data_IF_757658837427
#
_entry.id   IF_757658837427
#
_cell.length_a   1.000
_cell.length_b   1.000
_cell.length_c   1.000
_cell.angle_alpha   90.00
_cell.angle_beta   90.00
_cell.angle_gamma   90.00
#
_symmetry.space_group_name_H-M   'P 1'
#
loop_
_entity.id
_entity.type
_entity.pdbx_description
1 polymer ?
#
# COMPACT_ATOMS: atom_id res chain seq x y z
N UNK A 1 6.35 11.16 -84.15
CA UNK A 1 4.85 11.11 -83.64
C UNK A 1 4.85 10.63 -81.79
N UNK A 2 4.19 11.92 -81.76
CA UNK A 2 3.39 11.86 -80.44
C UNK A 2 3.68 11.46 -79.01
N UNK A 3 4.14 12.16 -78.23
CA UNK A 3 3.60 12.40 -76.90
C UNK A 3 2.58 12.26 -76.09
N UNK A 4 2.47 12.03 -74.83
CA UNK A 4 1.72 12.03 -73.77
C UNK A 4 2.47 11.38 -73.02
N UNK A 5 2.88 12.01 -71.42
CA UNK A 5 2.51 13.09 -70.22
C UNK A 5 1.15 12.54 -69.82
N UNK A 6 1.06 11.44 -68.94
CA UNK A 6 -0.04 11.26 -68.12
C UNK A 6 0.41 11.77 -66.48
N UNK A 7 -0.16 13.15 -65.98
CA UNK A 7 -0.13 13.56 -64.58
C UNK A 7 -1.41 12.94 -64.20
N UNK A 8 -1.20 12.29 -63.15
CA UNK A 8 -1.79 11.77 -62.07
C UNK A 8 -2.20 12.83 -60.91
N UNK A 9 -3.39 13.77 -61.23
CA UNK A 9 -3.63 14.26 -59.90
C UNK A 9 -4.25 14.10 -58.93
N UNK A 10 -3.76 14.07 -57.93
CA UNK A 10 -4.35 13.58 -55.92
C UNK A 10 -5.29 13.96 -55.76
N UNK A 11 -6.68 13.80 -55.71
CA UNK A 11 -7.41 14.78 -54.84
C UNK A 11 -7.14 15.34 -53.54
N UNK A 12 -7.26 16.84 -53.55
CA UNK A 12 -6.85 17.45 -52.06
C UNK A 12 -7.89 17.31 -51.26
N UNK A 13 -8.05 16.30 -50.38
CA UNK A 13 -9.20 16.48 -49.49
C UNK A 13 -8.93 17.60 -48.42
N UNK A 14 -10.14 18.43 -48.51
CA UNK A 14 -10.12 19.82 -47.68
C UNK A 14 -10.36 19.20 -46.30
N UNK A 15 -9.46 19.63 -45.59
CA UNK A 15 -9.85 19.37 -44.57
C UNK A 15 -11.04 20.44 -43.58
N UNK A 16 -11.99 19.88 -42.96
CA UNK A 16 -12.68 20.33 -42.34
C UNK A 16 -12.26 20.56 -40.90
N UNK A 17 -12.18 21.94 -40.74
CA UNK A 17 -11.58 22.78 -39.05
C UNK A 17 -12.78 22.07 -38.62
N UNK A 18 -12.63 20.91 -37.50
CA UNK A 18 -13.17 20.72 -36.32
C UNK A 18 -12.93 21.54 -35.04
N UNK A 19 -13.84 22.62 -34.56
CA UNK A 19 -13.73 22.86 -33.45
C UNK A 19 -13.20 22.05 -32.26
N UNK A 20 -12.13 23.21 -31.37
CA UNK A 20 -11.67 21.90 -30.30
C UNK A 20 -12.80 22.16 -29.29
N UNK A 21 -12.60 20.78 -28.46
CA UNK A 21 -13.95 20.12 -27.77
C UNK A 21 -13.97 21.11 -26.22
N UNK A 22 -15.16 22.17 -26.07
CA UNK A 22 -14.92 23.20 -25.01
C UNK A 22 -14.80 22.31 -23.86
N UNK A 23 -13.96 22.96 -23.02
CA UNK A 23 -13.64 22.12 -21.48
C UNK A 23 -14.94 21.74 -20.94
N UNK A 24 -14.53 21.17 -19.83
CA UNK A 24 -15.68 20.69 -19.23
C UNK A 24 -16.29 21.44 -17.93
N UNK A 25 -17.41 22.28 -17.66
CA UNK A 25 -17.28 22.96 -16.59
C UNK A 25 -18.53 22.29 -16.34
N UNK A 26 -18.32 21.64 -15.21
CA UNK A 26 -19.25 20.85 -13.74
C UNK A 26 -18.61 20.54 -13.28
N UNK A 27 -18.28 21.25 -11.94
CA UNK A 27 -19.03 21.54 -10.22
C UNK A 27 -19.41 20.43 -10.29
N UNK A 28 -18.74 19.29 -10.02
CA UNK A 28 -18.87 18.10 -8.78
C UNK A 28 -17.76 18.88 -8.23
N UNK A 29 -18.83 20.16 -7.15
CA UNK A 29 -18.14 20.35 -5.66
C UNK A 29 -18.28 18.66 -4.82
N UNK A 30 -18.01 17.88 -5.30
CA UNK A 30 -17.06 17.42 -3.75
C UNK A 30 -16.24 18.17 -2.72
N UNK A 31 -17.21 18.42 -1.60
CA UNK A 31 -16.37 18.85 -0.51
C UNK A 31 -14.72 18.01 -0.71
N UNK A 32 -13.84 19.38 -0.31
CA UNK A 32 -12.34 18.44 0.22
C UNK A 32 -12.80 17.61 1.53
N UNK A 33 -13.76 16.56 1.73
CA UNK A 33 -13.25 15.51 2.95
C UNK A 33 -11.91 15.58 2.53
N UNK A 34 -11.00 15.77 4.02
CA UNK A 34 -9.53 15.77 3.89
C UNK A 34 -9.63 14.25 3.86
N UNK A 35 -8.72 13.80 2.43
CA UNK A 35 -8.25 12.65 1.97
C UNK A 35 -7.56 12.05 2.90
N UNK A 36 -7.59 11.61 4.02
CA UNK A 36 -7.42 11.12 5.19
C UNK A 36 -7.05 9.73 4.66
N UNK A 37 -5.25 9.51 4.16
CA UNK A 37 -4.94 7.68 3.22
C UNK A 37 -6.01 7.34 3.60
N UNK A 38 -6.46 6.24 2.75
CA UNK A 38 -7.25 4.71 2.70
C UNK A 38 -6.30 3.51 3.83
N UNK A 39 -6.22 3.31 4.28
CA UNK A 39 -5.51 1.98 4.43
C UNK A 39 -5.90 1.23 3.48
N UNK A 40 -5.16 0.74 3.03
CA UNK A 40 -4.51 0.04 1.68
C UNK A 40 -5.44 -1.14 1.93
N UNK A 41 -5.48 -1.96 3.04
CA UNK A 41 -6.64 -2.94 3.11
C UNK A 41 -8.18 -2.46 2.90
N UNK A 42 -8.43 -1.18 3.37
CA UNK A 42 -9.71 -0.85 2.76
C UNK A 42 -9.81 -0.25 1.27
N UNK A 43 -8.94 0.61 0.48
CA UNK A 43 -8.85 0.67 -0.43
C UNK A 43 -9.52 -0.42 -1.58
N UNK A 44 -8.89 -1.26 -1.08
CA UNK A 44 -9.31 -2.87 -2.18
C UNK A 44 -10.50 -3.56 -1.24
N UNK A 45 -11.32 -3.40 -0.54
CA UNK A 45 -12.03 -4.11 0.29
C UNK A 45 -11.87 -5.86 1.10
N UNK A 46 -10.51 -5.56 1.35
CA UNK A 46 -9.73 -6.53 1.52
C UNK A 46 -9.33 -6.53 3.21
N UNK A 47 -9.86 -7.61 3.92
CA UNK A 47 -9.70 -8.19 5.42
C UNK A 47 -8.42 -8.51 5.61
N UNK A 48 -7.79 -7.87 6.54
CA UNK A 48 -6.51 -8.21 6.92
C UNK A 48 -6.17 -9.53 7.57
N UNK A 49 -7.62 -9.92 8.05
CA UNK A 49 -7.63 -11.69 8.69
C UNK A 49 -8.38 -12.82 7.52
N UNK A 50 -9.33 -12.11 7.08
CA UNK A 50 -9.63 -13.17 6.27
C UNK A 50 -8.95 -13.34 4.72
N UNK A 51 -8.16 -12.31 4.30
CA UNK A 51 -7.50 -12.21 2.95
C UNK A 51 -5.76 -12.18 3.27
N UNK A 52 -5.15 -13.17 2.91
CA UNK A 52 -3.76 -13.68 2.88
C UNK A 52 -2.96 -12.95 1.94
N UNK A 53 -2.64 -11.86 2.41
CA UNK A 53 -1.09 -11.70 1.60
C UNK A 53 -0.19 -12.49 1.06
N UNK A 54 -0.12 -13.08 -0.04
CA UNK A 54 0.56 -14.11 -0.75
C UNK A 54 1.80 -13.82 -0.76
N UNK A 55 2.04 -12.44 -1.16
CA UNK A 55 3.61 -11.60 -1.39
C UNK A 55 4.09 -11.85 0.56
N UNK A 56 3.57 -11.75 1.09
CA UNK A 56 4.26 -11.39 2.67
C UNK A 56 4.25 -12.89 2.78
N UNK A 57 3.66 -13.85 2.43
CA UNK A 57 3.68 -15.83 2.93
C UNK A 57 5.35 -15.50 2.18
N UNK A 58 5.43 -15.62 0.95
CA UNK A 58 6.69 -15.79 0.45
C UNK A 58 7.92 -14.96 0.83
N UNK A 59 7.59 -13.96 1.15
CA UNK A 59 8.95 -13.28 2.05
C UNK A 59 9.22 -13.90 3.52
N UNK A 60 7.95 -13.95 4.51
CA UNK A 60 8.45 -14.66 5.59
C UNK A 60 8.82 -15.84 5.46
N UNK A 61 8.70 -16.92 4.67
CA UNK A 61 9.24 -18.17 4.35
C UNK A 61 10.92 -17.96 3.83
N UNK A 62 10.72 -17.05 2.36
CA UNK A 62 12.26 -16.34 2.17
C UNK A 62 13.38 -15.93 3.65
N UNK A 63 12.21 -15.11 4.67
CA UNK A 63 13.16 -14.86 5.86
C UNK A 63 13.33 -15.82 6.67
N UNK A 64 12.88 -16.82 6.70
CA UNK A 64 12.93 -17.92 7.91
C UNK A 64 14.42 -18.84 7.88
N UNK A 65 14.57 -18.24 6.14
CA UNK A 65 16.09 -19.46 5.47
C UNK A 65 16.96 -18.60 6.04
N UNK A 66 16.70 -17.64 5.82
CA UNK A 66 18.28 -16.78 6.15
C UNK A 66 18.62 -16.07 7.74
N UNK A 67 17.12 -15.73 8.06
CA UNK A 67 17.71 -15.01 9.50
C UNK A 67 17.10 -16.04 10.76
N UNK A 68 18.26 -16.46 11.75
CA UNK A 68 18.67 -17.54 12.72
C UNK A 68 17.85 -17.16 13.56
N UNK A 69 17.13 -17.91 14.73
CA UNK A 69 16.58 -17.26 15.88
C UNK A 69 17.72 -17.70 17.18
N UNK A 70 18.18 -16.60 17.40
CA UNK A 70 19.43 -16.85 18.82
C UNK A 70 18.70 -17.40 19.56
N UNK A 71 19.91 -18.12 20.22
CA UNK A 71 19.87 -19.24 21.04
C UNK A 71 19.11 -20.40 20.59
N UNK A 72 18.74 -20.42 19.69
CA UNK A 72 18.40 -22.13 18.46
C UNK A 72 19.56 -22.26 17.85
N UNK A 73 19.97 -21.46 16.78
CA UNK A 73 20.69 -21.32 15.60
C UNK A 73 19.56 -21.76 14.40
N UNK A 74 18.38 -22.04 14.69
CA UNK A 74 18.08 -22.46 13.48
C UNK A 74 15.98 -21.55 13.45
N UNK A 75 15.78 -21.46 12.38
CA UNK A 75 14.40 -20.83 12.85
C UNK A 75 13.42 -21.61 11.42
N UNK A 76 12.24 -21.53 11.31
CA UNK A 76 10.86 -22.06 10.95
C UNK A 76 9.74 -20.98 10.69
N UNK A 77 9.32 -21.04 9.77
CA UNK A 77 7.85 -20.72 9.99
C UNK A 77 6.91 -20.74 11.11
N UNK A 78 6.69 -21.76 11.77
CA UNK A 78 5.83 -21.64 12.92
C UNK A 78 6.33 -20.87 14.00
N UNK A 79 7.65 -20.24 14.02
CA UNK A 79 8.12 -19.48 15.10
C UNK A 79 7.56 -17.96 15.19
N UNK A 80 6.15 -18.02 14.76
CA UNK A 80 5.73 -16.53 14.53
C UNK A 80 6.34 -15.48 15.22
N UNK A 81 5.95 -15.78 16.76
CA UNK A 81 6.25 -15.10 17.75
C UNK A 81 7.48 -14.32 17.75
N UNK A 82 8.23 -15.27 17.77
CA UNK A 82 9.88 -15.07 18.02
C UNK A 82 10.30 -14.59 16.85
N UNK A 83 9.72 -15.01 15.52
CA UNK A 83 10.14 -13.93 14.58
C UNK A 83 9.82 -12.90 14.37
N UNK A 84 8.71 -12.04 14.30
CA UNK A 84 7.77 -11.21 14.80
C UNK A 84 8.96 -10.02 15.70
N UNK A 85 9.21 -10.76 16.80
CA UNK A 85 10.54 -10.00 17.69
C UNK A 85 11.56 -9.37 17.33
N UNK A 86 12.54 -9.60 16.30
CA UNK A 86 13.78 -9.34 15.83
C UNK A 86 13.34 -8.32 14.56
N UNK A 87 13.73 -7.52 15.10
CA UNK A 87 14.15 -6.44 14.21
C UNK A 87 14.31 -6.98 12.81
N UNK A 88 15.66 -7.53 12.95
CA UNK A 88 16.23 -8.17 11.62
C UNK A 88 15.67 -9.34 10.90
N UNK A 89 14.45 -9.49 11.19
CA UNK A 89 13.33 -10.43 10.95
C UNK A 89 12.21 -9.15 9.68
N UNK A 90 12.31 -8.63 10.46
CA UNK A 90 11.44 -7.50 10.42
C UNK A 90 12.04 -6.52 9.11
N UNK A 91 13.08 -6.36 8.86
CA UNK A 91 13.76 -5.63 7.82
C UNK A 91 14.28 -6.42 6.81
N UNK A 92 15.00 -7.91 6.59
CA UNK A 92 14.62 -8.69 5.78
C UNK A 92 13.48 -9.12 5.24
N UNK A 93 12.46 -9.11 5.88
CA UNK A 93 10.58 -9.14 5.53
C UNK A 93 10.26 -8.13 4.50
N UNK A 94 11.06 -6.89 5.21
CA UNK A 94 10.27 -5.29 4.27
C UNK A 94 11.40 -5.42 3.30
N UNK A 95 12.22 -5.79 3.06
CA UNK A 95 13.33 -5.43 1.84
C UNK A 95 13.13 -6.43 0.55
N UNK A 96 12.05 -7.85 1.18
CA UNK A 96 11.66 -8.44 0.21
C UNK A 96 10.64 -8.11 -0.46
N UNK A 97 9.58 -7.12 0.49
CA UNK A 97 8.57 -7.22 -0.13
C UNK A 97 8.31 -6.42 -1.40
N UNK A 98 9.47 -4.95 -1.51
CA UNK A 98 9.91 -4.15 -1.78
C UNK A 98 10.44 -4.79 -3.06
N UNK A 99 10.67 -5.60 -2.95
CA UNK A 99 11.59 -6.56 -4.41
C UNK A 99 10.21 -7.51 -5.24
N UNK A 100 9.51 -7.92 -4.31
CA UNK A 100 8.92 -9.22 -4.67
C UNK A 100 7.16 -8.67 -4.98
N UNK A 101 6.67 -7.90 -3.93
CA UNK A 101 5.43 -7.39 -4.28
C UNK A 101 5.16 -6.57 -5.71
N UNK A 102 4.24 -6.56 -6.41
CA UNK A 102 3.86 -6.10 -7.56
C UNK A 102 3.48 -4.89 -8.22
N UNK A 103 3.14 -3.91 -7.16
CA UNK A 103 2.83 -2.96 -7.15
C UNK A 103 3.13 -2.10 -5.22
N UNK A 104 2.93 -0.92 -5.60
CA UNK A 104 2.74 -0.12 -4.11
C UNK A 104 1.64 -0.57 -3.14
N UNK A 105 0.25 -0.66 -3.33
CA UNK A 105 -0.38 -1.00 -2.56
C UNK A 105 -0.19 -2.16 -2.37
N UNK A 106 0.59 -3.42 -3.23
CA UNK A 106 0.32 -4.47 -2.74
C UNK A 106 1.46 -4.72 -1.80
N UNK A 107 2.88 -4.45 -1.67
CA UNK A 107 3.92 -4.05 -0.62
C UNK A 107 3.30 -3.45 0.72
N UNK A 108 2.12 -2.27 0.05
CA UNK A 108 1.36 -1.53 1.66
C UNK A 108 0.65 -2.54 2.46
N UNK A 109 -0.08 -3.07 1.94
CA UNK A 109 -1.51 -4.41 2.19
C UNK A 109 -0.32 -5.72 2.28
N UNK A 110 0.39 -5.69 2.19
CA UNK A 110 1.22 -6.92 2.29
C UNK A 110 2.27 -6.42 3.77
N UNK A 111 3.03 -5.31 4.42
CA UNK A 111 2.87 -4.21 5.24
C UNK A 111 2.20 -4.45 6.47
N UNK A 112 1.35 -3.97 5.88
CA UNK A 112 -0.21 -4.18 6.67
C UNK A 112 -0.80 -5.60 7.31
N UNK A 113 -0.68 -6.40 6.53
CA UNK A 113 -1.10 -7.82 6.89
C UNK A 113 0.04 -8.75 7.86
N UNK A 114 1.24 -8.12 7.71
CA UNK A 114 2.36 -8.49 8.47
C UNK A 114 2.46 -8.58 10.35
N UNK A 115 1.75 -7.13 10.21
CA UNK A 115 1.76 -6.09 11.32
C UNK A 115 0.75 -7.11 12.08
N UNK A 116 -0.46 -7.30 11.08
CA UNK A 116 -1.67 -7.65 12.10
C UNK A 116 -1.20 -9.40 12.50
N UNK A 117 -0.77 -10.12 11.21
CA UNK A 117 -0.42 -11.58 11.57
C UNK A 117 0.76 -11.38 12.89
N UNK A 118 1.54 -10.85 12.96
CA UNK A 118 2.39 -10.60 14.35
C UNK A 118 1.59 -10.30 15.29
N UNK A 119 0.60 -9.27 15.49
CA UNK A 119 -0.65 -9.03 16.07
C UNK A 119 -1.11 -10.51 16.96
N UNK A 120 -1.83 -10.79 15.99
CA UNK A 120 -2.29 -12.23 16.22
C UNK A 120 -1.24 -13.37 17.10
N UNK A 121 -0.07 -13.12 16.74
CA UNK A 121 0.85 -14.10 17.59
C UNK A 121 1.27 -13.54 18.58
N UNK A 122 0.94 -12.74 19.44
CA UNK A 122 1.02 -12.06 20.74
C UNK A 122 2.04 -10.78 20.70
N UNK A 123 2.69 -10.40 19.13
CA UNK A 123 3.80 -9.43 19.03
C UNK A 123 2.84 -7.99 18.54
N UNK A 124 2.64 -7.14 19.77
CA UNK A 124 2.09 -5.55 19.03
C UNK A 124 3.28 -4.78 18.54
N UNK A 125 4.65 -5.57 18.67
CA UNK A 125 5.44 -3.90 18.47
C UNK A 125 6.62 -4.56 16.82
N UNK A 126 5.55 -5.65 16.11
CA UNK A 126 6.47 -6.17 15.11
C UNK A 126 6.72 -4.79 14.25
N UNK A 127 7.70 -4.65 13.57
CA UNK A 127 8.21 -3.57 12.87
C UNK A 127 9.18 -4.18 11.92
N UNK A 128 7.93 -4.30 10.37
CA UNK A 128 8.38 -4.67 8.99
C UNK A 128 8.72 -2.87 8.42
N UNK A 129 10.07 -2.78 8.36
CA UNK A 129 10.38 -1.50 7.73
C UNK A 129 11.22 -1.94 6.16
N UNK A 130 10.20 -1.18 5.32
CA UNK A 130 11.10 -1.02 4.06
C UNK A 130 12.20 -0.53 4.11
N UNK A 131 12.84 -0.73 3.14
CA UNK A 131 14.18 0.03 2.72
C UNK A 131 14.40 1.00 2.26
N UNK A 132 15.42 2.06 2.67
CA UNK A 132 15.87 3.58 1.96
C UNK A 132 15.28 3.52 0.78
N UNK A 133 15.64 2.87 -0.16
CA UNK A 133 15.88 2.43 -1.61
C UNK A 133 14.70 2.29 -2.05
N UNK A 134 13.87 1.56 -2.01
CA UNK A 134 12.30 1.82 -1.91
C UNK A 134 11.41 3.08 -1.73
N UNK A 135 11.84 3.52 -0.05
CA UNK A 135 10.96 4.77 0.29
C UNK A 135 11.02 5.80 -0.39
N UNK A 136 12.94 6.18 -1.49
CA UNK A 136 12.78 7.22 -2.44
C UNK A 136 11.85 6.73 -3.64
N UNK A 137 11.28 5.70 -3.70
CA UNK A 137 10.35 5.66 -5.27
C UNK A 137 9.45 6.35 -5.14
N UNK A 138 8.26 6.19 -6.53
CA UNK A 138 7.32 6.56 -6.21
C UNK A 138 6.29 5.33 -5.52
N UNK A 139 6.61 4.37 -5.56
CA UNK A 139 6.13 2.77 -4.68
C UNK A 139 6.42 3.35 -3.23
N UNK A 140 7.52 4.00 -2.45
CA UNK A 140 7.46 4.27 -1.32
C UNK A 140 6.67 5.58 -0.86
N UNK A 141 6.41 6.72 -1.99
CA UNK A 141 5.53 7.84 -1.68
C UNK A 141 4.28 7.34 -1.06
N UNK A 142 3.61 6.41 -1.67
CA UNK A 142 2.63 5.28 -1.54
C UNK A 142 2.28 4.91 -0.51
N UNK A 143 3.49 3.94 -0.22
CA UNK A 143 3.08 3.10 1.25
C UNK A 143 3.12 4.62 2.57
N UNK A 144 4.54 5.46 2.52
CA UNK A 144 3.97 6.46 3.36
C UNK A 144 2.81 7.24 3.78
N UNK A 145 1.90 7.61 2.31
CA UNK A 145 0.99 8.04 2.88
C UNK A 145 -0.54 7.11 3.48
N UNK A 146 -0.68 5.68 2.49
CA UNK A 146 -1.50 4.55 3.44
C UNK A 146 -0.66 4.27 4.93
N UNK A 147 0.26 4.40 5.04
CA UNK A 147 0.69 4.29 6.69
C UNK A 147 0.36 5.21 7.48
N UNK A 148 0.58 6.66 7.20
CA UNK A 148 0.27 7.71 7.92
C UNK A 148 -1.45 7.49 8.39
N UNK A 149 -2.41 7.33 7.47
CA UNK A 149 -3.77 7.17 7.59
C UNK A 149 -4.04 6.14 8.16
N UNK A 150 -3.06 4.82 8.41
CA UNK A 150 -3.90 3.75 9.60
C UNK A 150 -3.04 4.05 11.00
N UNK A 151 -1.82 5.14 11.02
CA UNK A 151 -1.93 5.88 12.49
C UNK A 151 -2.85 6.60 13.01
N UNK A 152 -3.42 7.24 11.99
CA UNK A 152 -4.43 8.54 12.51
C UNK A 152 -5.92 7.85 12.99
N UNK A 153 -6.22 6.67 12.33
CA UNK A 153 -7.51 6.19 13.05
C UNK A 153 -7.53 5.35 14.95
N UNK A 154 -6.23 4.79 15.00
CA UNK A 154 -6.13 5.19 16.38
C UNK A 154 -5.90 6.14 17.43
N UNK A 155 -5.63 7.01 17.00
CA UNK A 155 -5.49 8.29 17.79
C UNK A 155 -7.03 8.57 17.97
N UNK A 156 -7.78 8.67 16.60
CA UNK A 156 -9.36 9.23 17.04
C UNK A 156 -10.31 7.74 17.67
N UNK A 157 -9.81 7.05 17.93
CA UNK A 157 -10.33 6.05 18.11
C UNK A 157 -10.04 5.85 20.27
N UNK A 158 -9.16 6.07 20.71
CA UNK A 158 -8.61 6.22 21.93
C UNK A 158 -9.40 7.77 22.52
N UNK A 159 -9.73 8.84 21.58
CA UNK A 159 -10.39 10.21 21.87
C UNK A 159 -11.75 9.68 22.25
N UNK A 160 -12.05 8.88 21.88
CA UNK A 160 -13.88 8.57 22.31
C UNK A 160 -14.13 8.14 23.46
N UNK A 161 -13.02 6.79 23.86
CA UNK A 161 -13.25 6.29 24.93
C UNK A 161 -12.87 7.21 26.22
N UNK A 162 -11.94 8.61 26.00
CA UNK A 162 -11.88 9.16 27.20
C UNK A 162 -13.25 10.32 27.32
N UNK A 163 -13.38 10.66 26.58
CA UNK A 163 -15.18 11.36 26.82
C UNK A 163 -15.95 10.66 27.32
N UNK A 164 -16.34 9.32 27.11
CA UNK A 164 -17.23 8.81 27.66
C UNK A 164 -17.42 8.24 29.08
N UNK A 165 -15.99 7.79 29.34
CA UNK A 165 -15.63 7.74 30.88
C UNK A 165 -15.76 8.83 31.67
N UNK A 166 -15.65 10.24 31.17
CA UNK A 166 -15.23 11.65 31.93
C UNK A 166 -16.99 11.97 31.72
N UNK A 167 -17.56 11.32 30.73
CA UNK A 167 -19.29 11.63 31.38
C UNK A 167 -20.01 11.17 32.31
N UNK A 168 -19.12 9.44 32.45
CA UNK A 168 -19.86 8.75 32.93
C UNK A 168 -18.99 9.11 35.04
N UNK A 169 -18.00 9.75 35.02
CA UNK A 169 -17.91 10.28 36.58
C UNK A 169 -18.19 11.96 36.96
N UNK A 170 -19.11 12.42 35.78
CA UNK A 170 -19.84 13.02 36.43
C UNK A 170 -21.85 13.05 37.06
N UNK A 171 -21.90 11.89 36.46
CA UNK A 171 -23.09 11.16 36.73
C UNK A 171 -23.32 10.61 37.57
N UNK A 172 -21.82 10.30 38.68
CA UNK A 172 -21.81 9.82 39.80
C UNK A 172 -21.57 10.55 41.09
#
# INVERSE_FOLDING_TARGET
>A
MRLAHALLALPFVLAQSVPPPSPPTDQSALSPLAQHPLRSSDEFGLSIVDHRSTCFEACHLAAVKVVLLPKLGINSGVFVARNCRLPFWGEVVGACLAMVCRSAPDVAYAAEYGQAWCERAGTSNASIVLPEWYLETPGGAYYQNAMASSAARVAFSVSLCALTLALVLVSL
#
